data_IF_115155932571
#
_entry.id   IF_115155932571
#
_cell.length_a   1.000
_cell.length_b   1.000
_cell.length_c   1.000
_cell.angle_alpha   90.00
_cell.angle_beta   90.00
_cell.angle_gamma   90.00
#
_symmetry.space_group_name_H-M   'P 1'
#
loop_
_entity.id
_entity.type
_entity.pdbx_description
1 polymer ?
#
# COMPACT_ATOMS: atom_id res chain seq x y z
N UNK A 1 -82.76 28.40 -8.17
CA UNK A 1 -82.91 27.14 -8.47
C UNK A 1 -81.35 26.60 -8.40
N UNK A 2 -80.82 25.83 -7.88
CA UNK A 2 -79.51 25.72 -8.05
C UNK A 2 -78.90 25.12 -6.53
N UNK A 3 -78.90 23.83 -5.90
CA UNK A 3 -77.78 23.63 -5.16
C UNK A 3 -76.56 22.93 -5.20
N UNK A 4 -75.41 22.47 -4.64
CA UNK A 4 -75.59 22.20 -2.87
C UNK A 4 -73.88 22.35 -2.61
N UNK A 5 -74.13 22.59 -1.12
CA UNK A 5 -72.67 22.30 -0.26
C UNK A 5 -71.30 21.10 -1.22
N UNK A 6 -70.58 20.97 -0.42
CA UNK A 6 -69.94 20.13 0.72
C UNK A 6 -68.33 21.07 0.37
N UNK A 7 -68.16 20.20 1.76
CA UNK A 7 -66.31 20.50 2.37
C UNK A 7 -66.00 19.29 2.36
N UNK A 8 -64.47 19.25 2.15
CA UNK A 8 -63.91 18.75 3.07
C UNK A 8 -62.21 18.94 3.28
N UNK A 9 -61.69 18.70 4.42
CA UNK A 9 -60.52 19.26 4.93
C UNK A 9 -59.36 18.43 4.08
N UNK A 10 -58.20 18.95 4.49
CA UNK A 10 -56.82 17.97 3.93
C UNK A 10 -55.66 18.63 5.14
N UNK A 11 -55.45 17.20 5.69
CA UNK A 11 -54.73 17.31 6.50
C UNK A 11 -53.04 17.41 6.09
N UNK A 12 -52.44 18.77 6.75
CA UNK A 12 -51.12 18.51 6.23
C UNK A 12 -50.17 17.52 7.19
N UNK A 13 -49.56 16.33 6.29
CA UNK A 13 -48.48 15.70 6.49
C UNK A 13 -47.06 16.06 7.47
N UNK A 14 -47.37 15.83 8.81
CA UNK A 14 -45.57 16.39 8.83
C UNK A 14 -44.48 14.88 8.51
N UNK A 15 -43.45 15.63 7.40
CA UNK A 15 -42.73 14.58 7.09
C UNK A 15 -41.59 15.08 7.98
N UNK A 16 -41.38 13.98 8.97
CA UNK A 16 -40.38 13.91 9.68
C UNK A 16 -38.67 13.17 9.12
N UNK A 17 -37.98 14.31 8.62
CA UNK A 17 -36.62 13.81 7.75
C UNK A 17 -35.63 13.35 8.67
N UNK A 18 -35.23 12.12 9.18
CA UNK A 18 -34.72 11.79 9.91
C UNK A 18 -33.06 11.27 9.22
N UNK A 19 -32.71 12.24 8.35
CA UNK A 19 -31.05 11.64 7.91
C UNK A 19 -30.31 11.85 9.18
N UNK A 20 -29.95 10.73 9.51
CA UNK A 20 -29.01 9.82 10.32
C UNK A 20 -28.25 8.99 9.45
N UNK A 21 -27.56 8.78 8.53
CA UNK A 21 -26.46 7.89 8.04
C UNK A 21 -25.36 8.60 9.01
N UNK A 22 -25.24 7.81 9.74
CA UNK A 22 -23.88 7.62 10.79
C UNK A 22 -22.72 7.17 10.06
N UNK A 23 -22.27 7.69 9.11
CA UNK A 23 -20.85 7.35 8.34
C UNK A 23 -19.90 6.53 9.93
N UNK A 24 -19.96 5.69 10.35
CA UNK A 24 -18.67 4.84 10.98
C UNK A 24 -17.75 4.80 9.74
N UNK A 25 -16.47 5.77 10.01
CA UNK A 25 -15.36 6.05 9.39
C UNK A 25 -14.03 6.45 9.81
N UNK A 26 -12.68 6.10 10.15
CA UNK A 26 -12.09 5.02 9.60
C UNK A 26 -11.51 3.63 10.89
N UNK A 27 -11.68 2.75 10.40
CA UNK A 27 -10.64 1.68 10.92
C UNK A 27 -9.44 2.17 10.44
N UNK A 28 -7.55 2.04 10.99
CA UNK A 28 -6.67 2.20 10.36
C UNK A 28 -7.09 1.41 8.84
N UNK A 29 -6.94 2.57 7.94
CA UNK A 29 -6.41 2.32 6.72
C UNK A 29 -5.39 2.02 6.13
N UNK A 30 -5.54 0.18 6.50
CA UNK A 30 -4.24 -0.90 5.79
C UNK A 30 -4.53 -1.25 4.60
N UNK A 31 -3.55 -0.91 3.42
CA UNK A 31 -4.21 -1.84 2.29
C UNK A 31 -2.64 -2.45 2.05
N UNK A 32 -2.88 -3.68 1.87
CA UNK A 32 -2.04 -4.49 0.88
C UNK A 32 -1.58 -3.42 -0.55
N UNK A 33 -0.44 -3.73 -0.89
CA UNK A 33 0.11 -3.23 -2.40
C UNK A 33 -1.19 -3.45 -3.21
N UNK A 34 -1.96 -2.24 -3.83
CA UNK A 34 -2.62 -2.57 -4.66
C UNK A 34 -2.52 -3.58 -6.04
N UNK A 35 -3.28 -3.72 -6.59
CA UNK A 35 -3.07 -4.47 -8.10
C UNK A 35 -2.12 -3.77 -8.56
N UNK A 36 -0.96 -4.39 -9.44
CA UNK A 36 0.20 -4.37 -10.14
C UNK A 36 1.48 -5.20 -9.85
N UNK A 37 2.12 -5.01 -10.61
CA UNK A 37 3.76 -6.04 -10.07
C UNK A 37 4.59 -4.85 -10.21
N UNK A 38 4.74 -3.65 -9.75
CA UNK A 38 5.03 -2.81 -8.93
C UNK A 38 4.44 -1.54 -7.98
N UNK A 39 4.96 -1.07 -7.19
CA UNK A 39 4.74 -0.05 -6.47
C UNK A 39 5.75 1.19 -5.82
N UNK A 40 5.62 2.03 -5.95
CA UNK A 40 6.31 3.41 -5.09
C UNK A 40 5.97 3.75 -3.84
N UNK A 41 6.91 3.76 -3.29
CA UNK A 41 6.35 5.10 -1.57
C UNK A 41 7.55 6.00 -1.68
N UNK A 42 7.36 6.37 -0.68
CA UNK A 42 7.99 8.02 -0.43
C UNK A 42 7.38 9.24 0.31
N UNK A 43 8.03 10.22 0.43
CA UNK A 43 7.19 11.39 0.93
C UNK A 43 6.49 11.69 -0.90
N UNK A 44 6.69 11.63 -1.74
CA UNK A 44 6.53 12.54 -3.12
C UNK A 44 6.21 11.03 -3.62
N UNK A 45 5.38 9.93 -3.28
CA UNK A 45 4.99 9.14 -4.30
C UNK A 45 3.41 9.06 -5.03
N UNK A 46 2.82 10.40 -3.85
CA UNK A 46 1.45 10.48 -4.61
C UNK A 46 1.35 11.33 -5.99
N UNK A 47 3.06 12.01 -6.25
CA UNK A 47 3.34 12.63 -7.19
C UNK A 47 3.38 11.65 -8.70
N UNK A 48 3.39 10.64 -8.47
CA UNK A 48 3.65 9.39 -9.91
C UNK A 48 2.61 10.11 -10.81
N UNK A 49 3.33 10.21 -12.16
CA UNK A 49 2.63 11.04 -13.51
C UNK A 49 2.58 9.16 -13.98
N UNK A 50 4.05 9.10 -13.96
CA UNK A 50 4.00 7.60 -15.18
C UNK A 50 4.65 6.35 -14.39
N UNK A 51 4.29 5.28 -14.49
CA UNK A 51 5.14 3.95 -14.04
C UNK A 51 5.48 3.33 -15.72
N UNK A 52 5.97 1.84 -15.22
CA UNK A 52 5.87 1.19 -16.36
C UNK A 52 4.35 0.42 -16.24
N UNK A 53 3.98 -0.31 -17.39
CA UNK A 53 2.71 -1.38 -17.27
C UNK A 53 3.36 -3.03 -16.70
N UNK A 54 2.33 -3.60 -16.15
CA UNK A 54 2.88 -4.99 -16.00
C UNK A 54 3.41 -6.01 -17.29
N UNK A 55 3.06 -5.50 -18.30
CA UNK A 55 3.73 -6.27 -19.17
C UNK A 55 5.03 -5.41 -19.59
N UNK A 56 5.38 -4.17 -19.43
CA UNK A 56 6.61 -3.91 -19.28
C UNK A 56 7.23 -4.17 -18.32
N UNK A 57 6.72 -4.36 -16.92
CA UNK A 57 7.41 -5.20 -15.68
C UNK A 57 7.82 -6.55 -15.91
N UNK A 58 6.84 -7.29 -16.74
CA UNK A 58 6.89 -8.59 -16.85
C UNK A 58 7.87 -9.18 -18.11
N UNK A 59 8.36 -8.14 -18.92
CA UNK A 59 8.89 -8.17 -19.84
C UNK A 59 10.48 -7.92 -19.72
N UNK A 60 10.57 -7.07 -18.51
CA UNK A 60 12.42 -7.00 -17.54
C UNK A 60 12.65 -8.33 -16.63
N UNK A 61 11.30 -9.03 -16.86
CA UNK A 61 11.92 -11.05 -15.87
C UNK A 61 13.55 -11.11 -16.36
N UNK A 62 14.21 -10.93 -15.23
CA UNK A 62 15.29 -11.84 -16.02
C UNK A 62 14.94 -13.32 -16.71
N UNK A 63 16.10 -13.07 -17.96
CA UNK A 63 16.00 -14.50 -18.79
C UNK A 63 16.60 -16.09 -17.65
N UNK A 64 17.21 -15.97 -17.00
CA UNK A 64 17.51 -16.66 -16.81
C UNK A 64 16.74 -17.28 -15.58
N UNK A 65 16.03 -16.64 -14.84
CA UNK A 65 14.94 -16.61 -14.17
C UNK A 65 13.79 -17.19 -13.87
N UNK A 66 13.11 -16.78 -15.70
CA UNK A 66 12.27 -17.03 -16.09
C UNK A 66 12.55 -18.69 -17.04
N UNK A 67 13.45 -19.15 -17.47
CA UNK A 67 13.74 -19.97 -18.03
C UNK A 67 13.66 -21.22 -16.85
N UNK A 68 13.42 -20.69 -15.57
CA UNK A 68 13.58 -21.87 -14.48
C UNK A 68 12.27 -22.18 -14.20
N UNK A 69 11.28 -20.76 -14.48
CA UNK A 69 10.07 -20.27 -13.63
C UNK A 69 10.37 -19.95 -12.32
N UNK A 70 11.89 -19.12 -12.18
CA UNK A 70 11.80 -18.74 -10.82
C UNK A 70 11.60 -17.17 -10.97
N UNK A 71 10.47 -16.82 -10.03
CA UNK A 71 9.99 -16.05 -9.23
C UNK A 71 11.03 -14.98 -8.11
N UNK A 72 10.63 -13.56 -8.23
CA UNK A 72 11.43 -12.88 -6.98
C UNK A 72 11.10 -12.23 -7.47
N UNK A 73 11.51 -10.64 -6.38
CA UNK A 73 10.92 -9.65 -6.07
C UNK A 73 12.16 -8.71 -5.93
N UNK A 74 12.33 -7.48 -6.11
CA UNK A 74 13.49 -6.79 -5.86
C UNK A 74 12.95 -5.41 -5.19
N UNK A 75 13.17 -4.62 -4.76
CA UNK A 75 13.09 -3.00 -3.96
C UNK A 75 14.61 -2.47 -4.51
N UNK A 76 14.07 -1.14 -5.33
CA UNK A 76 15.55 0.10 -4.94
C UNK A 76 15.07 1.27 -4.35
N UNK A 77 15.80 1.51 -3.83
CA UNK A 77 16.18 3.06 -3.64
C UNK A 77 16.20 4.27 -4.79
N UNK A 78 15.48 5.07 -5.05
CA UNK A 78 15.92 6.43 -6.07
C UNK A 78 16.07 7.99 -5.42
N UNK A 79 16.65 8.53 -5.81
CA UNK A 79 16.48 10.25 -5.92
C UNK A 79 15.38 10.74 -6.93
N UNK A 80 14.84 11.90 -6.39
CA UNK A 80 13.59 12.42 -7.50
C UNK A 80 14.40 14.08 -7.85
N UNK A 81 14.24 14.14 -8.58
CA UNK A 81 15.11 15.84 -9.08
C UNK A 81 13.55 16.20 -9.07
N UNK A 82 13.57 17.59 -9.26
CA UNK A 82 12.42 18.66 -9.33
C UNK A 82 11.61 18.83 -10.70
N UNK A 83 12.12 18.12 -11.77
CA UNK A 83 11.74 18.06 -13.19
C UNK A 83 10.86 16.49 -12.97
N UNK A 84 11.26 15.96 -12.04
CA UNK A 84 10.32 14.88 -11.73
C UNK A 84 11.19 13.11 -12.23
N UNK A 85 11.95 13.27 -12.48
CA UNK A 85 13.07 12.13 -13.12
C UNK A 85 13.43 11.38 -11.64
N UNK A 86 13.68 10.44 -11.68
CA UNK A 86 14.49 9.72 -10.98
C UNK A 86 15.84 9.07 -11.24
N UNK A 87 16.51 9.08 -10.31
CA UNK A 87 18.13 9.11 -10.68
C UNK A 87 18.89 8.64 -9.40
N UNK A 88 20.30 8.06 -9.48
CA UNK A 88 20.62 7.59 -8.47
C UNK A 88 20.11 6.15 -8.03
N UNK A 89 19.50 5.62 -8.25
CA UNK A 89 18.53 4.52 -8.18
C UNK A 89 19.56 2.99 -7.83
N UNK A 90 19.42 2.41 -6.98
CA UNK A 90 19.90 1.42 -6.15
C UNK A 90 19.32 0.61 -5.64
N UNK A 91 19.66 -1.07 -5.66
CA UNK A 91 18.76 -2.23 -5.01
C UNK A 91 19.28 -1.94 -3.65
N UNK A 92 18.10 -1.91 -3.05
CA UNK A 92 18.35 -2.52 -1.60
C UNK A 92 17.93 -3.79 -0.99
N UNK A 93 17.31 -4.45 -1.97
CA UNK A 93 16.86 -5.79 -1.70
C UNK A 93 16.43 -6.82 -3.12
N UNK A 94 17.17 -7.75 -3.04
CA UNK A 94 17.25 -8.35 -3.83
C UNK A 94 16.44 -10.02 -3.51
N UNK A 95 15.63 -10.83 -3.96
CA UNK A 95 15.15 -11.72 -3.22
C UNK A 95 15.40 -13.00 -4.30
N UNK A 96 15.73 -14.04 -3.98
CA UNK A 96 16.27 -15.01 -5.39
C UNK A 96 17.63 -15.11 -5.82
N UNK A 97 18.18 -13.68 -5.81
CA UNK A 97 19.74 -13.95 -6.05
C UNK A 97 19.63 -14.24 -8.07
N UNK A 98 18.47 -13.77 -8.70
CA UNK A 98 18.39 -14.03 -10.16
C UNK A 98 18.47 -13.05 -10.96
N UNK A 99 18.95 -11.90 -10.67
CA UNK A 99 18.77 -10.71 -11.54
C UNK A 99 18.22 -9.90 -11.45
N UNK A 100 17.18 -9.67 -10.63
CA UNK A 100 15.69 -8.86 -10.26
C UNK A 100 15.83 -7.39 -9.57
N UNK A 101 16.88 -7.46 -8.87
CA UNK A 101 17.82 -6.16 -9.15
C UNK A 101 17.64 -5.21 -10.01
N UNK A 102 18.97 -5.63 -11.13
CA UNK A 102 19.08 -5.11 -12.22
C UNK A 102 18.13 -4.94 -13.10
N UNK A 103 16.85 -6.15 -13.22
CA UNK A 103 15.47 -6.05 -13.80
C UNK A 103 14.69 -4.71 -13.54
N UNK A 104 14.45 -4.63 -12.16
CA UNK A 104 14.26 -3.32 -11.32
C UNK A 104 15.08 -2.14 -12.09
N UNK A 105 16.24 -1.78 -11.97
CA UNK A 105 17.07 -0.66 -12.34
C UNK A 105 16.70 0.15 -13.35
N UNK A 106 16.51 -1.28 -14.34
CA UNK A 106 16.35 -1.23 -16.17
C UNK A 106 14.83 -0.59 -16.43
N UNK A 107 13.80 -0.67 -15.31
CA UNK A 107 12.77 0.28 -15.77
C UNK A 107 12.65 1.55 -14.90
N UNK A 108 13.59 2.04 -14.37
CA UNK A 108 13.99 3.42 -13.60
C UNK A 108 13.96 4.65 -14.77
N UNK A 109 13.70 4.42 -15.72
CA UNK A 109 13.40 5.48 -16.80
C UNK A 109 11.99 5.39 -16.83
N UNK A 110 11.61 4.27 -16.46
CA UNK A 110 10.01 4.51 -17.30
C UNK A 110 9.18 5.09 -15.58
N UNK A 111 9.51 5.14 -14.56
CA UNK A 111 9.19 6.26 -13.75
C UNK A 111 9.24 7.59 -13.84
N UNK A 112 8.33 8.19 -13.56
CA UNK A 112 8.04 9.80 -13.86
C UNK A 112 6.99 10.44 -12.68
N UNK A 113 7.65 11.20 -11.71
CA UNK A 113 6.58 11.85 -11.08
C UNK A 113 6.52 13.41 -11.78
N UNK A 114 5.20 14.08 -11.49
CA UNK A 114 4.83 15.08 -11.63
C UNK A 114 5.94 16.46 -11.90
N UNK A 115 6.11 17.26 -12.77
CA UNK A 115 7.10 18.37 -12.33
C UNK A 115 6.63 19.04 -10.55
N UNK A 116 7.49 19.58 -10.23
CA UNK A 116 7.58 19.97 -8.77
C UNK A 116 8.24 21.68 -9.20
N UNK A 117 6.99 22.72 -8.60
CA UNK A 117 7.86 24.20 -8.69
C UNK A 117 8.62 24.31 -7.76
N UNK A 118 9.55 25.08 -8.13
CA UNK A 118 10.79 25.53 -7.29
C UNK A 118 10.53 25.07 -5.64
N UNK A 119 11.06 24.43 -4.65
CA UNK A 119 10.97 24.52 -3.14
C UNK A 119 9.81 23.45 -3.02
N UNK A 120 9.12 23.11 -3.37
CA UNK A 120 7.68 21.68 -3.72
C UNK A 120 7.96 20.75 -3.57
N UNK A 121 9.18 19.95 -4.18
CA UNK A 121 9.51 18.99 -3.58
C UNK A 121 11.30 19.11 -2.67
N UNK A 122 11.31 18.63 -1.66
CA UNK A 122 12.33 18.44 -0.90
C UNK A 122 13.90 18.11 -1.96
N UNK A 123 14.34 18.58 -1.73
CA UNK A 123 16.12 18.28 -2.11
C UNK A 123 16.39 16.78 -1.73
N UNK A 124 16.28 16.19 -2.42
CA UNK A 124 17.11 15.04 -2.52
C UNK A 124 15.73 13.92 -2.16
N UNK A 125 14.82 14.47 -2.56
CA UNK A 125 13.48 13.73 -2.17
C UNK A 125 13.34 11.82 -2.37
N UNK A 126 13.75 10.99 -1.50
CA UNK A 126 13.87 9.61 -2.07
C UNK A 126 12.64 9.02 -2.24
N UNK A 127 12.67 8.09 -3.04
CA UNK A 127 11.10 7.25 -3.44
C UNK A 127 11.90 5.56 -3.45
N UNK A 128 11.10 5.07 -2.78
CA UNK A 128 11.40 2.91 -2.77
C UNK A 128 10.28 2.78 -3.93
N UNK A 129 10.78 2.10 -4.49
CA UNK A 129 10.19 1.61 -5.89
C UNK A 129 10.30 -0.23 -5.82
N UNK A 130 8.99 -0.85 -5.68
CA UNK A 130 9.37 -1.98 -5.30
C UNK A 130 9.15 -2.77 -6.98
N UNK A 131 9.21 -3.90 -7.08
CA UNK A 131 8.45 -4.70 -8.42
C UNK A 131 8.55 -6.94 -8.02
N UNK A 132 7.84 -7.21 -8.48
CA UNK A 132 7.47 -8.96 -8.23
C UNK A 132 7.47 -8.88 -9.81
N UNK A 133 7.77 -10.73 -9.37
CA UNK A 133 8.08 -11.45 -11.19
C UNK A 133 7.52 -12.77 -10.44
N UNK A 134 6.72 -13.98 -11.46
CA UNK A 134 5.63 -13.05 -12.13
C UNK A 134 4.73 -12.06 -11.10
N UNK A 135 4.50 -11.22 -12.00
CA UNK A 135 3.30 -10.67 -11.80
C UNK A 135 1.74 -11.29 -11.58
N UNK A 136 1.40 -11.80 -10.35
CA UNK A 136 -0.17 -12.18 -9.84
C UNK A 136 -1.38 -12.26 -10.96
N UNK A 137 -1.85 -12.71 -11.32
CA UNK A 137 -2.90 -12.74 -12.07
C UNK A 137 -4.30 -12.03 -11.27
N UNK A 138 -3.92 -12.62 -10.00
CA UNK A 138 -5.37 -12.82 -9.19
C UNK A 138 -4.29 -11.91 -7.62
N UNK A 139 -3.70 -10.74 -7.11
CA UNK A 139 -2.90 -10.53 -5.87
C UNK A 139 -3.59 -11.43 -5.01
N UNK A 140 -2.24 -11.35 -4.02
CA UNK A 140 -3.04 -11.32 -2.51
C UNK A 140 -4.35 -10.67 -1.78
N UNK A 141 -4.84 -11.40 -0.80
CA UNK A 141 -6.13 -10.57 -0.28
C UNK A 141 -5.75 -10.60 1.02
N UNK A 142 -6.42 -10.20 2.00
CA UNK A 142 -6.45 -10.62 3.66
C UNK A 142 -7.51 -11.59 3.56
N UNK A 143 -6.52 -12.66 4.54
CA UNK A 143 -7.28 -13.99 5.48
C UNK A 143 -7.78 -13.13 6.77
N UNK A 144 -6.53 -12.70 7.42
CA UNK A 144 -6.97 -12.18 8.16
C UNK A 144 -5.96 -11.20 8.72
N UNK A 145 -6.33 -9.70 8.03
CA UNK A 145 -6.28 -8.09 8.89
C UNK A 145 -5.48 -7.21 10.19
N UNK A 146 -4.58 -6.99 10.30
CA UNK A 146 -4.20 -6.55 11.90
C UNK A 146 -5.58 -5.49 11.82
N UNK A 147 -6.16 -5.74 13.38
CA UNK A 147 -7.13 -4.90 13.92
C UNK A 147 -6.77 -3.56 14.67
N UNK A 148 -7.44 -2.85 14.50
CA UNK A 148 -7.40 -1.39 15.66
C UNK A 148 -6.59 -1.81 16.84
N UNK A 149 -7.01 -2.62 17.30
CA UNK A 149 -6.62 -2.81 18.87
C UNK A 149 -5.37 -3.18 18.31
N UNK A 150 -4.62 -4.22 17.87
CA UNK A 150 -3.30 -4.54 16.96
C UNK A 150 -2.06 -3.44 17.29
N UNK A 151 -2.73 -1.86 16.85
CA UNK A 151 -1.97 -0.42 16.52
C UNK A 151 -1.69 -0.54 18.00
N UNK A 152 -3.07 0.08 18.85
CA UNK A 152 -2.68 0.64 20.03
C UNK A 152 -1.56 -0.57 21.18
N UNK A 153 -1.87 -2.07 21.05
CA UNK A 153 -0.83 -2.20 21.67
C UNK A 153 0.83 -2.29 21.42
N UNK A 154 0.64 -2.54 20.20
CA UNK A 154 2.20 -2.31 19.54
C UNK A 154 3.02 -0.88 19.48
N UNK A 155 2.59 -0.18 20.13
CA UNK A 155 2.79 1.30 20.45
C UNK A 155 4.16 1.76 21.38
N UNK A 156 5.12 1.87 20.68
CA UNK A 156 6.28 2.12 21.39
C UNK A 156 6.44 3.82 22.04
N UNK A 157 7.62 3.49 23.17
CA UNK A 157 7.34 5.38 23.62
C UNK A 157 7.82 6.40 23.12
N UNK A 158 8.87 5.89 21.69
CA UNK A 158 9.17 6.41 20.63
C UNK A 158 8.32 6.85 19.81
N UNK A 159 7.56 6.21 19.39
CA UNK A 159 6.20 6.84 18.74
C UNK A 159 4.92 7.51 19.24
N UNK A 160 5.08 7.33 20.41
CA UNK A 160 4.12 8.10 21.45
C UNK A 160 4.74 9.47 21.03
N UNK A 161 6.07 9.79 21.56
CA UNK A 161 6.64 11.05 21.60
C UNK A 161 6.73 11.41 20.47
N UNK A 162 6.80 11.06 19.18
CA UNK A 162 6.64 11.48 17.84
C UNK A 162 5.46 11.85 17.20
N UNK A 163 4.08 11.73 18.23
CA UNK A 163 2.81 12.19 17.91
C UNK A 163 2.06 11.12 17.33
N UNK A 164 2.93 9.89 17.43
CA UNK A 164 1.78 8.74 17.22
C UNK A 164 1.33 8.16 16.23
N UNK A 165 1.84 9.82 14.92
CA UNK A 165 1.34 9.35 13.13
C UNK A 165 2.41 9.02 12.22
N UNK A 166 2.38 8.22 11.90
CA UNK A 166 3.26 7.51 10.27
C UNK A 166 3.06 6.54 9.79
N UNK A 167 3.65 6.16 8.79
CA UNK A 167 4.08 5.07 7.68
C UNK A 167 5.00 4.14 8.03
N UNK A 168 4.70 2.55 7.63
CA UNK A 168 5.87 1.65 7.33
C UNK A 168 5.52 0.94 6.34
N UNK A 169 6.54 0.34 5.01
CA UNK A 169 5.31 -0.56 4.34
C UNK A 169 7.01 -1.64 4.50
N UNK A 170 6.46 -3.06 4.97
CA UNK A 170 7.14 -4.18 4.35
C UNK A 170 6.92 -4.93 3.54
N UNK A 171 7.57 -4.90 3.27
CA UNK A 171 7.87 -6.22 1.72
C UNK A 171 7.55 -7.60 2.49
N UNK A 172 7.03 -8.78 2.34
CA UNK A 172 7.22 -9.57 2.68
C UNK A 172 7.26 -11.04 1.23
N UNK A 173 7.42 -12.12 1.96
CA UNK A 173 7.07 -13.68 0.81
C UNK A 173 5.86 -14.11 1.46
N UNK A 174 5.08 -13.87 0.84
CA UNK A 174 3.66 -14.54 1.02
C UNK A 174 3.74 -15.60 0.18
N UNK A 175 3.22 -17.00 1.55
CA UNK A 175 3.65 -18.21 0.65
C UNK A 175 2.30 -18.79 -0.25
N UNK A 176 2.36 -20.14 -0.68
CA UNK A 176 0.73 -20.55 -0.93
C UNK A 176 0.03 -20.82 -0.37
N UNK A 177 -0.06 -20.78 1.06
CA UNK A 177 -1.17 -20.94 2.19
C UNK A 177 -1.35 -19.50 1.88
N UNK A 178 -0.48 -18.77 2.25
CA UNK A 178 -0.76 -17.14 2.44
C UNK A 178 -0.21 -16.92 3.78
N UNK A 179 0.62 -17.91 4.33
CA UNK A 179 1.60 -17.29 4.93
C UNK A 179 2.83 -16.41 5.01
N UNK A 180 3.04 -15.42 5.74
CA UNK A 180 4.02 -14.48 5.42
C UNK A 180 5.66 -14.83 5.89
N UNK A 181 6.81 -14.88 4.85
CA UNK A 181 8.14 -14.75 5.67
C UNK A 181 9.32 -13.80 4.78
N UNK A 182 10.17 -13.67 5.80
CA UNK A 182 10.99 -12.81 5.35
C UNK A 182 10.82 -11.74 4.80
N UNK A 183 9.75 -11.17 5.77
CA UNK A 183 9.40 -9.53 5.85
C UNK A 183 10.54 -8.80 6.03
N UNK A 184 10.39 -7.65 5.33
CA UNK A 184 11.47 -6.68 5.19
C UNK A 184 10.97 -5.37 5.28
N UNK A 185 11.62 -4.27 5.99
CA UNK A 185 11.13 -3.00 6.23
C UNK A 185 11.85 -1.88 5.13
N UNK A 186 10.74 -1.95 3.88
CA UNK A 186 10.94 -1.04 3.05
C UNK A 186 11.05 0.50 2.78
N UNK A 187 10.41 1.00 3.94
CA UNK A 187 9.76 2.35 4.08
C UNK A 187 9.62 2.23 4.88
N UNK A 188 10.13 3.83 5.68
CA UNK A 188 8.89 4.04 7.33
C UNK A 188 9.28 5.50 6.98
N UNK A 189 8.38 6.18 7.75
CA UNK A 189 8.21 8.08 7.82
C UNK A 189 7.49 8.44 9.13
N UNK A 190 7.94 8.77 10.07
CA UNK A 190 9.53 9.38 10.02
C UNK A 190 10.19 8.29 10.21
N UNK A 191 11.66 8.84 9.48
CA UNK A 191 12.68 7.99 9.71
C UNK A 191 13.48 7.62 11.08
N UNK A 192 13.72 6.39 11.38
CA UNK A 192 14.39 6.04 13.23
C UNK A 192 13.36 6.17 13.92
N UNK A 193 11.99 6.69 14.01
CA UNK A 193 11.50 6.65 15.11
C UNK A 193 10.99 4.90 15.33
N UNK A 194 10.53 4.40 14.68
CA UNK A 194 10.94 2.37 15.22
C UNK A 194 9.35 2.01 14.41
N UNK A 195 8.44 2.62 13.53
CA UNK A 195 7.08 2.23 13.08
C UNK A 195 7.91 1.05 11.95
N UNK A 196 8.69 0.89 11.46
CA UNK A 196 9.02 -0.30 10.63
C UNK A 196 9.80 -1.44 11.84
N UNK A 197 9.82 -1.63 13.03
CA UNK A 197 9.90 -2.11 13.96
C UNK A 197 8.57 -2.71 14.20
N UNK A 198 7.64 -1.90 14.57
CA UNK A 198 6.34 -1.95 14.74
C UNK A 198 5.74 -3.29 14.05
N UNK A 199 5.88 -2.44 12.73
CA UNK A 199 4.87 -3.39 11.35
C UNK A 199 5.80 -4.98 11.39
N UNK A 200 6.91 -5.05 11.94
CA UNK A 200 7.50 -6.63 11.59
C UNK A 200 6.57 -7.32 13.04
N UNK A 201 6.50 -6.31 14.06
CA UNK A 201 5.30 -7.09 15.32
C UNK A 201 4.15 -7.98 14.43
N UNK A 202 3.40 -7.18 13.66
CA UNK A 202 2.11 -8.11 12.62
C UNK A 202 2.82 -9.39 12.37
N UNK A 203 3.56 -9.45 11.54
CA UNK A 203 4.28 -10.80 10.75
C UNK A 203 3.36 -12.14 11.43
N UNK A 204 3.83 -12.54 12.26
CA UNK A 204 3.56 -13.32 13.38
C UNK A 204 1.84 -14.29 13.29
N UNK A 205 1.04 -12.82 13.37
CA UNK A 205 -0.32 -13.47 13.37
C UNK A 205 -0.83 -12.75 11.84
N UNK A 206 -0.82 -12.17 10.84
CA UNK A 206 -1.17 -12.11 9.92
C UNK A 206 -1.32 -13.27 8.80
N UNK A 207 -2.60 -13.17 8.00
CA UNK A 207 -3.05 -14.34 7.16
C UNK A 207 -3.85 -13.53 5.63
N UNK A 208 -2.73 -14.40 4.95
CA UNK A 208 -3.24 -14.00 3.28
C UNK A 208 -4.16 -15.04 2.74
N UNK A 209 -4.76 -14.25 1.65
CA UNK A 209 -5.35 -15.53 0.52
C UNK A 209 -4.43 -15.43 0.23
N UNK A 210 -4.02 -16.33 -1.02
CA UNK A 210 -2.90 -16.57 -1.85
C UNK A 210 -2.78 -15.78 -3.11
N UNK A 211 -2.07 -15.49 -3.95
CA UNK A 211 -1.95 -15.03 -4.87
C UNK A 211 -2.17 -16.18 -6.32
N UNK A 212 -2.80 -15.64 -7.13
CA UNK A 212 -2.81 -16.74 -7.99
C UNK A 212 -2.61 -16.45 -9.62
N UNK A 213 -2.13 -17.36 -10.13
CA UNK A 213 -1.58 -17.41 -11.72
C UNK A 213 -1.92 -18.31 -12.29
N UNK A 214 -2.77 -18.28 -13.77
CA UNK A 214 -3.30 -19.63 -14.16
C UNK A 214 -4.02 -20.35 -12.89
N UNK A 215 -5.02 -19.66 -12.93
CA UNK A 215 -5.50 -20.57 -11.28
C UNK A 215 -4.90 -21.08 -10.36
N UNK A 216 -3.58 -21.39 -10.94
CA UNK A 216 -3.07 -21.97 -9.54
C UNK A 216 -2.16 -20.89 -8.42
N UNK A 217 -2.22 -21.51 -7.12
CA UNK A 217 -1.80 -20.34 -5.86
C UNK A 217 -0.34 -20.34 -6.69
N UNK A 218 0.20 -19.20 -6.18
CA UNK A 218 1.75 -19.20 -6.22
C UNK A 218 1.67 -18.43 -4.77
N UNK A 219 3.78 -18.62 -4.75
CA UNK A 219 4.09 -17.69 -3.79
C UNK A 219 4.15 -16.15 -4.59
N UNK A 220 4.43 -14.97 -3.70
CA UNK A 220 4.61 -14.04 -4.30
C UNK A 220 4.98 -12.70 -3.04
N UNK A 221 5.74 -12.13 -3.83
CA UNK A 221 6.42 -10.47 -2.96
C UNK A 221 5.13 -10.09 -2.81
N UNK A 222 4.80 -9.15 -1.78
CA UNK A 222 3.82 -8.18 -1.04
C UNK A 222 4.18 -6.77 -0.73
N UNK A 223 4.19 -5.74 -0.57
CA UNK A 223 4.32 -4.54 0.44
C UNK A 223 2.68 -4.89 1.15
N UNK A 224 3.31 -4.64 2.36
CA UNK A 224 2.34 -4.43 3.29
C UNK A 224 2.48 -2.76 4.10
N UNK A 225 1.40 -2.01 3.80
CA UNK A 225 1.63 -0.61 4.06
C UNK A 225 0.50 -0.25 5.40
N UNK A 226 1.05 0.24 6.05
CA UNK A 226 0.97 0.47 7.99
C UNK A 226 0.52 2.17 8.09
N UNK A 227 -0.41 2.32 8.11
CA UNK A 227 -0.69 3.61 8.66
C UNK A 227 -1.02 3.73 9.51
N UNK A 228 0.00 4.15 10.73
CA UNK A 228 -0.18 4.32 12.20
C UNK A 228 -0.73 5.87 12.57
N UNK A 229 -1.61 5.45 13.36
CA UNK A 229 -2.29 6.58 14.13
C UNK A 229 -2.46 6.71 15.51
N UNK A 230 -2.57 7.98 16.20
CA UNK A 230 -2.98 7.69 17.95
C UNK A 230 -4.00 6.93 17.55
N UNK A 231 -4.98 6.14 18.42
CA UNK A 231 -6.28 6.00 18.86
C UNK A 231 -7.07 7.51 19.27
N UNK A 232 -8.33 8.00 18.63
CA UNK A 232 -9.08 8.83 19.33
C UNK A 232 -9.50 8.21 20.14
N UNK A 233 -10.04 9.42 21.15
CA UNK A 233 -10.38 9.25 22.63
C UNK A 233 -12.14 8.77 22.21
N UNK A 234 -12.51 7.71 23.21
CA UNK A 234 -13.84 6.94 22.70
C UNK A 234 -13.81 5.44 21.08
N UNK A 235 -12.47 5.41 20.73
CA UNK A 235 -12.53 4.44 20.21
C UNK A 235 -12.56 3.14 20.80
N UNK A 236 -13.77 1.98 20.72
CA UNK A 236 -13.84 0.88 21.38
C UNK A 236 -13.19 -0.04 20.20
N UNK A 237 -13.00 -1.20 20.73
CA UNK A 237 -12.32 -2.46 20.17
C UNK A 237 -13.93 -3.07 19.82
#
# INVERSE_FOLDING_TARGET
MGRPSRSPANAAAFALSLTGLSLAGPAAAQHLSGLGATHVYGPVADQLATQPSDDEVMAAWPARARAKDLGGSAVMRCVADSAGALSGCHVMLERSHAGFGDALVSLAPKYRLKPAEPGQRPDGAEVVVTATWPAPETPVDWQTAPKAHDFATTMTPAVQRSGGRGVAVMNCLAAQMGALHDCTVVYQAPAAVGYGTMALRFQGFLQLKPATLQGKRIASGVDIVFNFHPMAPGETF
#
